data_IF_925018392067
#
_entry.id   IF_925018392067
#
_cell.length_a   1.000
_cell.length_b   1.000
_cell.length_c   1.000
_cell.angle_alpha   90.00
_cell.angle_beta   90.00
_cell.angle_gamma   90.00
#
_symmetry.space_group_name_H-M   'P 1'
#
loop_
_entity.id
_entity.type
_entity.pdbx_description
1 polymer ?
#
# COMPACT_ATOMS: atom_id res chain seq x y z
N UNK A 1 -5.85 8.87 -29.68
CA UNK A 1 -7.07 8.72 -29.09
C UNK A 1 -6.31 7.10 -28.73
N UNK A 2 -5.17 7.16 -27.38
CA UNK A 2 -4.74 6.45 -26.68
C UNK A 2 -4.08 6.73 -25.75
N UNK A 3 -4.16 7.75 -24.81
CA UNK A 3 -3.29 8.67 -23.68
C UNK A 3 -4.31 8.24 -22.67
N UNK A 4 -4.94 7.37 -22.44
CA UNK A 4 -6.14 7.13 -21.04
C UNK A 4 -5.04 6.03 -20.26
N UNK A 5 -4.62 5.22 -20.52
CA UNK A 5 -3.77 4.42 -20.08
C UNK A 5 -2.50 4.51 -18.87
N UNK A 6 -2.07 5.50 -19.19
CA UNK A 6 -0.94 6.37 -18.12
C UNK A 6 -1.64 6.64 -16.84
N UNK A 7 -2.94 7.32 -16.65
CA UNK A 7 -3.58 7.81 -15.69
C UNK A 7 -4.33 6.98 -14.77
N UNK A 8 -5.03 5.55 -15.39
CA UNK A 8 -5.56 4.88 -14.51
C UNK A 8 -4.85 4.11 -13.34
N UNK A 9 -3.33 3.55 -14.08
CA UNK A 9 -2.45 3.28 -13.23
C UNK A 9 -2.17 2.96 -11.86
N UNK A 10 -2.20 4.96 -11.46
CA UNK A 10 -1.90 5.14 -10.11
C UNK A 10 -2.60 5.46 -9.10
N UNK A 11 -4.02 5.32 -9.79
CA UNK A 11 -5.91 5.31 -9.44
C UNK A 11 -5.47 4.19 -8.39
N UNK A 12 -5.52 3.05 -9.56
CA UNK A 12 -6.20 1.41 -9.26
C UNK A 12 -5.11 1.01 -8.18
N UNK A 13 -3.50 1.36 -8.24
CA UNK A 13 -2.95 0.76 -7.56
C UNK A 13 -2.81 1.72 -6.26
N UNK A 14 -3.45 2.54 -5.49
CA UNK A 14 -3.84 3.88 -4.33
C UNK A 14 -5.14 2.74 -3.78
N UNK A 15 -6.00 2.06 -4.96
CA UNK A 15 -7.22 1.16 -4.39
C UNK A 15 -6.94 0.39 -3.86
N UNK A 16 -5.99 -0.54 -4.89
CA UNK A 16 -5.18 -1.94 -4.10
C UNK A 16 -4.95 -1.90 -2.93
N UNK A 17 -4.10 -0.84 -2.64
CA UNK A 17 -2.99 -0.37 -1.05
C UNK A 17 -4.23 -0.16 -0.04
N UNK A 18 -5.07 0.30 -0.61
CA UNK A 18 -6.50 0.18 0.17
C UNK A 18 -7.16 -0.80 0.61
N UNK A 19 -7.10 -1.96 0.11
CA UNK A 19 -7.92 -3.06 0.11
C UNK A 19 -6.88 -4.07 0.61
N UNK A 20 -5.87 -4.05 0.68
CA UNK A 20 -4.37 -4.59 1.16
C UNK A 20 -4.27 -4.44 2.75
N UNK A 21 -4.68 -2.62 2.46
CA UNK A 21 -4.49 -2.24 4.21
C UNK A 21 -5.12 -2.96 5.15
N UNK A 22 -6.81 -2.90 4.48
CA UNK A 22 -8.37 -3.15 5.51
C UNK A 22 -7.90 -4.91 5.61
N UNK A 23 -7.82 -5.47 4.97
CA UNK A 23 -7.48 -6.89 4.60
C UNK A 23 -6.28 -7.40 5.77
N UNK A 24 -5.01 -6.37 5.61
CA UNK A 24 -4.24 -7.00 6.96
C UNK A 24 -4.61 -6.19 8.23
N UNK A 25 -5.88 -5.15 8.34
CA UNK A 25 -5.83 -4.60 9.84
C UNK A 25 -6.75 -6.14 10.06
N UNK A 26 -7.93 -6.30 9.22
CA UNK A 26 -8.73 -7.09 9.45
C UNK A 26 -8.12 -8.50 9.96
N UNK A 27 -7.07 -8.79 9.38
CA UNK A 27 -6.29 -10.42 9.78
C UNK A 27 -5.64 -10.50 10.88
N UNK A 28 -5.02 -9.24 11.32
CA UNK A 28 -4.71 -9.01 12.52
C UNK A 28 -5.28 -8.83 13.90
N UNK A 29 -6.82 -7.89 13.20
CA UNK A 29 -7.71 -8.18 14.46
C UNK A 29 -8.70 -9.30 14.68
N UNK A 30 -8.39 -10.14 13.56
CA UNK A 30 -8.77 -11.67 13.71
C UNK A 30 -7.41 -12.66 14.52
N UNK A 31 -6.56 -12.64 14.34
CA UNK A 31 -5.69 -13.16 14.91
C UNK A 31 -5.77 -13.23 16.28
N UNK A 32 -6.13 -14.26 17.08
CA UNK A 32 -5.82 -14.26 17.99
C UNK A 32 -4.58 -14.62 18.93
N UNK A 33 -3.75 -15.07 18.25
CA UNK A 33 -2.92 -16.02 18.94
C UNK A 33 -0.77 -15.32 17.80
N UNK A 34 -0.75 -14.46 18.22
CA UNK A 34 0.69 -13.78 17.34
C UNK A 34 1.76 -14.73 18.20
N UNK A 35 2.23 -15.38 16.98
CA UNK A 35 3.23 -16.20 17.13
C UNK A 35 4.74 -14.83 17.36
N UNK A 36 5.09 -14.03 16.79
CA UNK A 36 5.59 -13.06 16.68
C UNK A 36 5.60 -11.61 16.61
N UNK A 37 5.82 -11.00 17.89
CA UNK A 37 5.87 -9.41 18.30
C UNK A 37 4.33 -9.03 18.70
N UNK A 38 4.11 -8.23 19.03
CA UNK A 38 2.61 -7.74 19.56
C UNK A 38 1.43 -7.18 18.30
N UNK A 39 0.11 -7.57 18.74
CA UNK A 39 -0.55 -6.52 17.77
C UNK A 39 -0.73 -5.47 17.04
N UNK A 40 0.34 -4.44 18.30
CA UNK A 40 0.37 -2.92 17.73
C UNK A 40 1.64 -2.96 16.93
N UNK A 41 2.55 -3.94 17.19
CA UNK A 41 3.70 -3.66 16.21
C UNK A 41 3.31 -4.05 14.84
N UNK A 42 2.55 -5.27 14.42
CA UNK A 42 1.91 -5.63 13.16
C UNK A 42 1.08 -4.60 12.52
N UNK A 43 0.20 -3.84 13.31
CA UNK A 43 -0.31 -2.62 12.85
C UNK A 43 0.48 -1.51 12.27
N UNK A 44 0.98 -1.24 13.27
CA UNK A 44 2.50 -0.12 12.50
C UNK A 44 3.54 -0.44 11.53
N UNK A 45 3.53 -1.95 11.22
CA UNK A 45 3.93 -2.19 10.09
C UNK A 45 3.37 -2.26 8.94
N UNK A 46 2.15 -2.84 9.07
CA UNK A 46 1.07 -2.38 7.70
C UNK A 46 1.15 -0.83 7.53
N UNK A 47 0.72 0.00 9.05
CA UNK A 47 0.44 1.59 8.25
C UNK A 47 1.35 2.56 7.28
N UNK A 48 2.48 1.70 8.28
CA UNK A 48 4.15 2.30 7.24
C UNK A 48 4.42 2.02 5.91
N UNK A 49 4.15 0.24 6.26
CA UNK A 49 4.44 -0.29 5.20
C UNK A 49 3.50 0.04 3.49
N UNK A 50 2.35 0.44 4.11
CA UNK A 50 1.34 1.21 2.78
C UNK A 50 1.85 2.79 2.52
N UNK A 51 2.12 3.67 3.23
CA UNK A 51 2.82 4.98 2.78
C UNK A 51 4.35 4.53 2.23
N UNK A 52 4.63 3.52 2.73
CA UNK A 52 6.34 3.84 1.35
C UNK A 52 6.09 2.65 0.24
N UNK A 53 4.69 2.03 0.56
CA UNK A 53 4.12 1.51 -0.78
C UNK A 53 4.31 2.97 -2.29
N UNK A 54 3.19 4.05 -1.66
CA UNK A 54 2.43 5.06 -2.14
C UNK A 54 3.82 5.83 -2.41
N UNK A 55 5.21 6.01 -0.93
CA UNK A 55 6.08 7.18 -1.59
C UNK A 55 6.85 6.23 -2.85
N UNK A 56 7.35 5.46 -2.40
CA UNK A 56 8.10 4.71 -3.54
C UNK A 56 7.43 4.41 -4.91
N UNK A 57 5.98 4.43 -4.77
CA UNK A 57 5.48 4.88 -6.40
C UNK A 57 5.32 6.28 -6.99
N UNK A 58 4.95 6.56 -6.27
CA UNK A 58 5.17 8.47 -6.10
C UNK A 58 6.48 8.80 -7.04
N UNK A 59 7.71 8.50 -5.69
CA UNK A 59 9.24 8.83 -6.30
C UNK A 59 9.37 7.91 -7.26
N UNK A 60 8.91 7.01 -8.27
CA UNK A 60 9.39 6.65 -9.64
C UNK A 60 8.77 6.85 -10.43
N UNK A 61 7.44 7.67 -10.52
CA UNK A 61 6.60 8.52 -11.35
C UNK A 61 7.26 9.40 -11.37
N UNK A 62 8.00 9.99 -10.90
CA UNK A 62 8.20 11.86 -10.90
C UNK A 62 9.85 11.20 -11.70
N UNK A 63 10.59 10.25 -11.12
CA UNK A 63 11.98 9.86 -12.12
C UNK A 63 11.47 9.03 -13.49
N UNK A 64 10.43 8.88 -14.07
CA UNK A 64 9.73 8.93 -15.62
C UNK A 64 9.50 10.49 -15.97
N UNK A 65 8.77 11.47 -15.15
CA UNK A 65 8.93 12.38 -15.75
C UNK A 65 9.88 13.08 -16.28
N UNK A 66 11.34 12.75 -15.76
CA UNK A 66 12.25 13.20 -16.34
C UNK A 66 13.46 12.96 -17.50
N UNK A 67 12.83 11.91 -17.88
CA UNK A 67 13.04 11.31 -19.27
C UNK A 67 12.91 10.82 -20.76
#
# INVERSE_FOLDING_TARGET
MMEILPSVLPILFIFLDMIVMIACLRKITNQTYFRYYNKIIWMFIVVFGSILGQLMYFILEDNRDYK
#
